data_IF_210766964432
#
_entry.id   IF_210766964432
#
_cell.length_a   1.000
_cell.length_b   1.000
_cell.length_c   1.000
_cell.angle_alpha   90.00
_cell.angle_beta   90.00
_cell.angle_gamma   90.00
#
_symmetry.space_group_name_H-M   'P 1'
#
loop_
_entity.id
_entity.type
_entity.pdbx_description
1 polymer ?
#
# COMPACT_ATOMS: atom_id res chain seq x y z
N UNK A 1 -11.23 3.07 12.43
CA UNK A 1 -10.78 4.70 11.73
C UNK A 1 -9.83 4.72 12.97
N UNK A 2 -8.85 5.46 12.46
CA UNK A 2 -7.96 6.48 13.57
C UNK A 2 -8.31 7.60 12.73
N UNK A 3 -7.67 8.94 13.18
CA UNK A 3 -7.90 10.23 13.03
C UNK A 3 -5.87 10.51 12.52
N UNK A 4 -5.99 11.09 11.57
CA UNK A 4 -4.67 11.73 11.10
C UNK A 4 -4.93 13.17 11.11
N UNK A 5 -4.29 13.96 11.72
CA UNK A 5 -4.32 15.93 12.08
C UNK A 5 -4.15 16.21 10.74
N UNK A 6 -4.49 16.75 10.18
CA UNK A 6 -4.21 17.92 9.25
C UNK A 6 -2.68 18.62 9.35
N UNK A 7 -2.29 18.63 8.56
CA UNK A 7 -0.39 19.01 8.29
C UNK A 7 0.34 19.17 7.29
N UNK A 8 1.31 19.29 7.31
CA UNK A 8 2.23 19.47 6.25
C UNK A 8 3.94 18.11 6.28
N UNK A 9 3.79 17.39 5.41
CA UNK A 9 4.19 16.04 5.16
C UNK A 9 4.92 15.71 4.37
N UNK A 10 6.33 15.35 4.69
CA UNK A 10 7.19 15.18 3.09
C UNK A 10 6.81 13.73 2.82
N UNK A 11 6.43 13.96 1.41
CA UNK A 11 5.86 12.63 0.76
C UNK A 11 6.79 12.49 -0.74
N UNK A 12 7.07 10.81 -0.58
CA UNK A 12 8.11 10.22 -1.67
C UNK A 12 9.45 10.14 -0.85
N UNK A 13 10.17 9.39 -1.51
CA UNK A 13 11.95 9.04 -0.96
C UNK A 13 13.12 10.22 -1.69
N UNK A 14 14.04 10.06 -0.90
CA UNK A 14 15.20 10.82 -1.31
C UNK A 14 16.20 10.09 -1.99
N UNK A 15 16.77 10.34 -2.65
CA UNK A 15 18.06 9.99 -3.79
C UNK A 15 19.18 8.88 -2.54
N UNK A 16 19.23 9.39 -1.06
CA UNK A 16 20.11 8.37 -0.40
C UNK A 16 18.91 7.28 -0.08
N UNK A 17 17.75 7.80 0.52
CA UNK A 17 16.76 6.43 0.82
C UNK A 17 16.51 5.89 -0.46
N UNK A 18 16.82 5.65 -1.61
CA UNK A 18 16.16 5.45 -2.82
C UNK A 18 17.97 4.25 -2.90
N UNK A 19 18.96 4.43 -2.73
CA UNK A 19 20.15 4.24 -2.83
C UNK A 19 20.29 3.21 -1.53
N UNK A 20 19.88 3.55 -0.72
CA UNK A 20 19.80 2.42 0.69
C UNK A 20 18.35 0.99 0.05
N UNK A 21 17.40 1.68 -0.75
CA UNK A 21 16.64 0.48 -0.88
C UNK A 21 16.88 -0.40 -2.42
N UNK A 22 17.59 0.38 -3.47
CA UNK A 22 18.66 -0.85 -4.07
C UNK A 22 19.30 -1.63 -3.92
N UNK A 23 20.38 -1.01 -2.66
CA UNK A 23 21.35 -1.75 -1.98
C UNK A 23 20.64 -3.13 -1.33
N UNK A 24 19.62 -2.99 -0.70
CA UNK A 24 18.25 -3.97 0.39
C UNK A 24 18.06 -4.78 -0.89
N UNK A 25 17.80 -4.63 -2.18
CA UNK A 25 16.76 -5.11 -3.26
C UNK A 25 18.03 -5.84 -4.00
N UNK A 26 18.82 -5.79 -3.92
CA UNK A 26 20.32 -6.36 -5.25
C UNK A 26 20.35 -7.95 -4.40
N UNK A 27 20.24 -8.42 -3.07
CA UNK A 27 20.48 -9.50 -3.29
C UNK A 27 18.78 -10.55 -3.64
N UNK A 28 18.31 -10.13 -3.94
CA UNK A 28 16.93 -10.55 -4.39
C UNK A 28 16.72 -10.40 -5.74
N UNK A 29 17.59 -9.95 -6.54
CA UNK A 29 17.69 -9.91 -8.05
C UNK A 29 18.61 -10.82 -9.12
N UNK A 30 17.85 -11.28 -9.74
CA UNK A 30 18.71 -12.68 -10.79
C UNK A 30 19.56 -11.33 -11.75
N UNK A 31 21.30 -11.62 -10.70
CA UNK A 31 22.25 -11.13 -11.88
C UNK A 31 23.08 -10.27 -10.26
N UNK A 32 22.41 -9.66 -9.05
CA UNK A 32 22.77 -9.03 -8.08
C UNK A 32 22.53 -7.60 -8.50
N UNK A 33 22.04 -7.22 -9.36
CA UNK A 33 21.92 -5.76 -9.37
C UNK A 33 20.19 -5.44 -9.89
N UNK A 34 19.92 -4.31 -8.77
CA UNK A 34 18.12 -4.03 -8.93
C UNK A 34 18.36 -2.82 -9.77
N UNK A 35 17.27 -2.88 -10.61
CA UNK A 35 16.72 -1.89 -11.58
C UNK A 35 16.64 -0.52 -11.10
N UNK A 36 17.31 0.55 -11.26
CA UNK A 36 16.74 1.47 -10.67
C UNK A 36 15.23 2.12 -11.16
N UNK A 37 14.70 1.63 -11.79
CA UNK A 37 13.38 1.93 -12.21
C UNK A 37 12.66 1.43 -11.38
N UNK A 38 12.71 0.25 -10.51
CA UNK A 38 11.28 0.31 -9.74
C UNK A 38 11.17 1.61 -8.65
N UNK A 39 12.28 2.63 -8.33
CA UNK A 39 12.22 3.45 -7.43
C UNK A 39 11.80 4.89 -7.97
N UNK A 40 11.75 4.74 -8.71
CA UNK A 40 11.47 6.34 -9.82
C UNK A 40 10.58 6.58 -9.58
N UNK A 41 9.00 6.39 -9.63
CA UNK A 41 7.89 6.53 -9.38
C UNK A 41 8.13 7.29 -7.47
N UNK A 42 8.64 6.74 -6.62
CA UNK A 42 8.91 7.22 -5.41
C UNK A 42 9.56 8.93 -4.94
N UNK A 43 10.52 9.76 -5.93
CA UNK A 43 10.85 10.14 -6.43
C UNK A 43 10.24 11.57 -6.99
N UNK A 44 10.32 12.68 -7.05
CA UNK A 44 11.08 12.85 -5.72
C UNK A 44 10.43 13.53 -4.42
N UNK A 45 11.19 13.35 -3.38
CA UNK A 45 10.62 13.73 -2.50
C UNK A 45 10.16 15.82 -2.26
N UNK A 46 8.47 15.52 -1.84
CA UNK A 46 8.45 16.87 -1.74
C UNK A 46 7.02 17.17 -0.87
N UNK A 47 6.92 18.01 -0.50
CA UNK A 47 6.16 18.81 0.44
C UNK A 47 4.77 19.01 -0.02
N UNK A 48 3.81 17.60 0.69
CA UNK A 48 2.27 18.05 0.62
C UNK A 48 1.96 18.18 1.73
N UNK A 49 0.43 19.48 1.72
CA UNK A 49 -0.39 19.62 2.95
C UNK A 49 -1.89 19.04 2.63
N UNK A 50 -2.18 18.35 3.33
CA UNK A 50 -3.08 17.72 3.80
C UNK A 50 -4.31 17.91 4.75
N UNK A 51 -5.88 17.74 4.61
CA UNK A 51 -6.72 18.29 5.58
C UNK A 51 -6.45 17.01 6.42
N UNK A 52 -6.98 17.44 7.92
CA UNK A 52 -7.04 16.46 9.06
C UNK A 52 -8.25 14.78 8.21
N UNK A 53 -8.07 13.90 8.10
CA UNK A 53 -8.71 12.66 7.82
C UNK A 53 -9.07 11.47 8.59
N UNK A 54 -9.84 10.35 8.58
CA UNK A 54 -9.60 8.87 8.90
C UNK A 54 -9.24 8.28 8.14
N UNK A 55 -8.72 7.42 8.85
CA UNK A 55 -8.16 5.92 8.18
C UNK A 55 -8.59 4.41 9.01
N UNK A 56 -8.79 3.83 8.18
CA UNK A 56 -8.67 2.51 9.07
C UNK A 56 -7.66 2.16 9.42
N UNK A 57 -7.80 1.44 10.67
CA UNK A 57 -6.62 1.23 11.69
C UNK A 57 -5.67 -0.22 10.62
N UNK A 58 -6.86 -1.25 10.42
CA UNK A 58 -6.41 -2.41 9.15
C UNK A 58 -6.69 -2.01 8.48
N UNK A 59 -7.06 -2.96 7.53
CA UNK A 59 -7.56 -3.19 6.14
C UNK A 59 -8.79 -3.54 6.07
N UNK A 60 -9.54 -3.97 5.05
CA UNK A 60 -10.98 -4.50 5.19
C UNK A 60 -10.40 -5.88 4.84
N UNK A 61 -11.32 -6.24 5.86
CA UNK A 61 -11.78 -8.18 5.63
C UNK A 61 -12.97 -8.54 4.69
N UNK A 62 -11.93 -9.60 4.35
CA UNK A 62 -12.98 -11.06 3.30
C UNK A 62 -14.19 -10.97 4.07
N UNK A 63 -14.26 -10.64 4.91
CA UNK A 63 -16.03 -10.77 5.75
C UNK A 63 -16.68 -9.46 5.77
N UNK A 64 -16.04 -8.71 5.94
CA UNK A 64 -16.32 -7.13 5.92
C UNK A 64 -17.11 -7.14 4.52
N UNK A 65 -16.07 -7.25 3.60
CA UNK A 65 -16.17 -6.83 2.05
C UNK A 65 -17.64 -7.98 1.33
N UNK A 66 -17.27 -8.92 2.61
CA UNK A 66 -18.77 -10.00 1.91
C UNK A 66 -20.14 -9.28 2.20
N UNK A 67 -20.15 -8.57 3.37
CA UNK A 67 -21.24 -7.46 3.69
C UNK A 67 -21.51 -6.63 2.51
N UNK A 68 -20.79 -5.87 1.52
CA UNK A 68 -20.98 -5.09 0.99
C UNK A 68 -21.25 -6.02 -0.48
N UNK A 69 -21.04 -7.15 -0.21
CA UNK A 69 -21.78 -7.72 -1.45
C UNK A 69 -23.07 -8.31 -1.22
N UNK A 70 -23.58 -8.60 0.03
CA UNK A 70 -24.76 -8.62 0.76
C UNK A 70 -25.75 -7.87 0.29
N UNK A 71 -25.23 -6.66 0.66
CA UNK A 71 -25.85 -5.58 0.07
C UNK A 71 -25.85 -4.92 -1.06
N UNK A 72 -25.28 -5.51 -2.38
CA UNK A 72 -25.64 -5.63 -3.26
C UNK A 72 -25.09 -4.11 -3.83
N UNK A 73 -23.65 -3.26 -2.96
CA UNK A 73 -23.11 -2.63 -3.84
C UNK A 73 -21.79 -2.32 -4.32
N UNK A 74 -21.41 -3.54 -4.20
CA UNK A 74 -19.90 -4.06 -4.26
C UNK A 74 -20.03 -5.22 -5.53
N UNK A 75 -18.88 -5.07 -6.07
CA UNK A 75 -18.83 -6.57 -7.31
C UNK A 75 -18.45 -7.41 -7.25
N UNK A 76 -18.26 -9.13 -7.42
CA UNK A 76 -17.80 -10.27 -7.22
C UNK A 76 -16.02 -9.35 -7.32
N UNK A 77 -15.13 -10.74 -6.66
CA UNK A 77 -13.89 -10.34 -6.88
C UNK A 77 -13.01 -11.74 -6.75
N UNK A 78 -12.11 -12.30 -7.67
CA UNK A 78 -11.31 -12.92 -7.90
C UNK A 78 -10.69 -13.33 -6.40
N UNK A 79 -10.39 -12.22 -5.54
CA UNK A 79 -9.85 -12.67 -4.10
C UNK A 79 -10.86 -13.70 -3.39
N UNK A 80 -12.23 -13.19 -3.35
CA UNK A 80 -13.06 -14.07 -2.89
C UNK A 80 -13.21 -15.73 -2.91
N UNK A 81 -12.79 -15.97 -4.18
CA UNK A 81 -12.99 -17.27 -4.31
C UNK A 81 -11.80 -18.18 -4.94
N UNK A 82 -10.19 -17.63 -4.42
CA UNK A 82 -9.02 -18.34 -4.09
C UNK A 82 -8.94 -18.77 -2.81
N UNK A 83 -8.77 -20.15 -2.67
CA UNK A 83 -8.40 -20.73 -1.24
C UNK A 83 -7.61 -19.58 0.16
N UNK A 84 -6.35 -19.46 -0.80
CA UNK A 84 -5.55 -18.66 0.30
C UNK A 84 -5.58 -17.23 0.49
N UNK A 85 -6.65 -16.24 -0.12
CA UNK A 85 -6.79 -15.00 -0.01
C UNK A 85 -8.06 -14.96 0.02
N UNK A 86 -9.20 -16.14 0.87
CA UNK A 86 -10.64 -15.82 1.05
C UNK A 86 -10.97 -15.66 2.81
N UNK A 87 -9.62 -15.99 3.79
CA UNK A 87 -10.42 -16.45 5.01
C UNK A 87 -10.41 -15.19 5.49
N UNK A 88 -11.88 -15.70 6.20
CA UNK A 88 -12.62 -14.57 6.35
C UNK A 88 -11.89 -13.01 7.85
N UNK A 89 -10.65 -12.97 7.83
CA UNK A 89 -10.04 -11.91 8.53
C UNK A 89 -8.31 -11.71 7.97
N UNK A 90 -8.43 -12.39 7.02
CA UNK A 90 -7.54 -11.63 5.37
C UNK A 90 -8.11 -10.18 4.84
N UNK A 91 -6.97 -9.83 4.94
CA UNK A 91 -7.31 -8.40 4.13
C UNK A 91 -7.69 -8.60 2.64
#
# INVERSE_FOLDING_TARGET
MVYVPGGSFQMGSTEAQVADALELCDPYMEGGECPDVLFNDEMPQHQVTLDGFWIDQTEVTNAQYRLCLEAGVCGDTPCLSTPDSNAPEQP
#
